data_IF_670109615947
#
_entry.id   IF_670109615947
#
_cell.length_a   1.000
_cell.length_b   1.000
_cell.length_c   1.000
_cell.angle_alpha   90.00
_cell.angle_beta   90.00
_cell.angle_gamma   90.00
#
_symmetry.space_group_name_H-M   'P 1'
#
loop_
_entity.id
_entity.type
_entity.pdbx_description
1 polymer ?
#
# COMPACT_ATOMS: atom_id res chain seq x y z
N UNK A 1 -9.27 -15.88 28.59
CA UNK A 1 -9.21 -15.27 27.31
C UNK A 1 -10.45 -15.11 26.45
N UNK A 2 -10.31 -14.27 25.77
CA UNK A 2 -11.66 -14.09 24.75
C UNK A 2 -10.72 -13.34 24.21
N UNK A 3 -10.07 -13.85 22.75
CA UNK A 3 -9.97 -13.33 21.44
C UNK A 3 -10.93 -11.82 20.82
N UNK A 4 -10.86 -10.30 21.09
CA UNK A 4 -11.61 -9.52 20.86
C UNK A 4 -11.14 -9.83 19.15
N UNK A 5 -12.75 -10.38 18.59
CA UNK A 5 -12.69 -9.98 17.43
C UNK A 5 -13.16 -8.64 17.09
N UNK A 6 -12.27 -7.63 16.82
CA UNK A 6 -12.66 -6.56 15.94
C UNK A 6 -12.79 -6.77 14.56
N UNK A 7 -14.07 -6.64 13.96
CA UNK A 7 -14.01 -7.03 12.73
C UNK A 7 -13.67 -6.71 11.71
N UNK A 8 -11.74 -6.61 11.40
CA UNK A 8 -10.66 -6.28 10.61
C UNK A 8 -9.91 -7.76 11.27
N UNK A 9 -9.78 -8.56 9.41
CA UNK A 9 -8.86 -9.48 9.90
C UNK A 9 -7.80 -9.65 10.51
N UNK A 10 -7.18 -10.77 11.14
CA UNK A 10 -6.19 -10.31 12.05
C UNK A 10 -5.04 -10.48 10.74
N UNK A 11 -3.52 -10.16 11.89
CA UNK A 11 -2.61 -9.44 10.82
C UNK A 11 -1.99 -11.04 10.31
N UNK A 12 -2.63 -11.65 9.08
CA UNK A 12 -1.94 -12.75 8.39
C UNK A 12 -0.83 -12.49 7.46
N UNK A 13 -0.25 -11.83 7.05
CA UNK A 13 0.41 -11.23 6.16
C UNK A 13 1.47 -11.27 6.61
N UNK A 14 1.81 -10.36 7.61
CA UNK A 14 3.01 -10.44 8.84
C UNK A 14 2.69 -10.00 9.75
N UNK A 15 3.66 -10.33 10.72
CA UNK A 15 3.77 -9.43 11.95
C UNK A 15 4.14 -8.56 12.67
N UNK A 16 4.56 -7.94 11.22
CA UNK A 16 5.30 -6.18 11.46
C UNK A 16 5.16 -5.66 10.12
N UNK A 17 4.80 -4.07 10.23
CA UNK A 17 5.01 -3.40 8.98
C UNK A 17 6.20 -3.49 8.25
N UNK A 18 7.71 -3.75 8.99
CA UNK A 18 8.64 -3.75 8.30
C UNK A 18 8.67 -5.13 6.99
N UNK A 19 8.09 -5.77 7.10
CA UNK A 19 7.48 -6.99 6.36
C UNK A 19 6.90 -6.80 5.49
N UNK A 20 5.93 -6.09 6.01
CA UNK A 20 4.45 -5.82 4.65
C UNK A 20 5.15 -4.71 3.82
N UNK A 21 6.44 -3.32 3.81
CA UNK A 21 6.94 -2.87 2.80
C UNK A 21 7.76 -3.66 2.17
N UNK A 22 8.83 -4.97 3.11
CA UNK A 22 9.45 -4.96 2.32
C UNK A 22 8.88 -6.02 1.13
N UNK A 23 7.64 -6.37 1.00
CA UNK A 23 6.80 -7.05 0.14
C UNK A 23 6.29 -6.45 -0.93
N UNK A 24 6.23 -4.65 -0.46
CA UNK A 24 5.80 -3.79 -1.25
C UNK A 24 6.78 -3.01 -2.30
N UNK A 25 8.29 -3.70 -1.88
CA UNK A 25 9.24 -2.99 -2.60
C UNK A 25 9.13 -4.09 -4.28
N UNK A 26 9.19 -2.78 -5.14
CA UNK A 26 9.51 -3.07 -6.32
C UNK A 26 10.76 -2.81 -7.20
N UNK A 27 11.12 -3.77 -7.72
CA UNK A 27 12.75 -3.03 -8.01
C UNK A 27 12.26 -2.81 -10.23
N UNK A 28 12.82 -1.32 -10.19
CA UNK A 28 12.56 -0.78 -11.56
C UNK A 28 12.81 -1.93 -12.44
N UNK A 29 12.44 -2.65 -13.46
CA UNK A 29 12.63 -3.41 -14.55
C UNK A 29 12.88 -2.35 -15.72
N UNK A 30 13.76 -2.92 -16.94
CA UNK A 30 13.36 -2.15 -18.25
C UNK A 30 12.39 -2.04 -18.93
N UNK A 31 11.04 -2.42 -18.48
CA UNK A 31 9.53 -2.26 -18.38
C UNK A 31 8.96 -0.43 -19.34
N UNK A 32 8.40 -0.54 -20.03
CA UNK A 32 7.94 0.48 -20.24
C UNK A 32 7.23 1.51 -19.39
N UNK A 33 7.34 2.72 -19.80
CA UNK A 33 6.30 3.65 -18.61
C UNK A 33 4.71 3.28 -18.52
N UNK A 34 4.37 2.85 -19.73
CA UNK A 34 3.10 2.35 -19.81
C UNK A 34 2.81 1.38 -18.92
N UNK A 35 3.43 0.18 -18.85
CA UNK A 35 3.09 -0.83 -18.30
C UNK A 35 3.10 -0.51 -16.83
N UNK A 36 4.04 -0.08 -16.31
CA UNK A 36 3.79 0.36 -15.10
C UNK A 36 2.62 1.56 -14.18
N UNK A 37 2.38 2.58 -15.58
CA UNK A 37 0.79 3.03 -15.06
C UNK A 37 -0.42 2.23 -15.27
N UNK A 38 -0.28 1.05 -16.35
CA UNK A 38 -1.30 -0.20 -16.62
C UNK A 38 -1.06 -0.77 -15.03
N UNK A 39 -0.28 -1.42 -14.56
CA UNK A 39 -0.07 -1.71 -13.02
C UNK A 39 -0.34 -1.12 -11.95
N UNK A 40 -0.04 0.25 -11.99
CA UNK A 40 -0.36 1.39 -11.04
C UNK A 40 -1.74 1.24 -10.71
N UNK A 41 -2.47 1.56 -11.97
CA UNK A 41 -4.16 1.37 -11.93
C UNK A 41 -4.90 0.19 -11.24
N UNK A 42 -3.79 -0.75 -11.77
CA UNK A 42 -4.18 -2.31 -11.27
C UNK A 42 -4.34 -2.03 -9.86
N UNK A 43 -2.98 -1.45 -9.33
CA UNK A 43 -2.69 -1.92 -7.80
C UNK A 43 -3.70 -1.08 -6.95
N UNK A 44 -3.92 0.17 -7.41
CA UNK A 44 -4.70 1.08 -7.08
C UNK A 44 -6.41 0.56 -6.81
N UNK A 45 -7.12 -0.56 -8.14
CA UNK A 45 -8.26 -0.88 -7.45
C UNK A 45 -8.24 -1.89 -6.85
N UNK A 46 -7.01 -2.73 -6.84
CA UNK A 46 -7.12 -3.80 -6.27
C UNK A 46 -7.01 -3.27 -4.51
N UNK A 47 -6.56 -2.11 -4.23
CA UNK A 47 -6.02 -1.73 -3.03
C UNK A 47 -7.50 -1.01 -2.38
N UNK A 48 -8.13 -0.42 -3.36
CA UNK A 48 -9.69 0.30 -3.42
C UNK A 48 -10.29 -1.25 -3.04
N UNK A 49 -10.87 -2.39 -3.72
CA UNK A 49 -11.77 -3.32 -3.25
C UNK A 49 -10.83 -4.24 -1.92
N UNK A 50 -9.55 -4.45 -1.44
CA UNK A 50 -8.98 -4.92 -0.43
C UNK A 50 -9.60 -4.05 0.74
N UNK A 51 -9.84 -2.79 0.37
CA UNK A 51 -10.39 -1.90 1.48
C UNK A 51 -11.61 -2.49 1.83
N UNK A 52 -12.69 -2.45 0.85
CA UNK A 52 -14.07 -3.17 1.05
C UNK A 52 -14.32 -3.76 1.69
N UNK A 53 -13.08 -5.12 1.48
CA UNK A 53 -13.30 -6.81 1.80
C UNK A 53 -12.39 -6.70 3.75
N UNK A 54 -12.17 -5.43 4.09
CA UNK A 54 -11.39 -5.18 5.75
C UNK A 54 -10.54 -5.68 5.56
N UNK A 55 -9.41 -6.38 4.62
CA UNK A 55 -8.48 -6.56 4.25
C UNK A 55 -6.92 -5.28 4.41
N UNK A 56 -7.03 -4.87 5.81
CA UNK A 56 -6.60 -3.70 5.74
C UNK A 56 -4.51 -3.77 5.65
N UNK A 57 -4.17 -5.19 5.95
CA UNK A 57 -2.81 -4.98 5.52
C UNK A 57 -2.60 -5.28 4.07
N UNK A 58 -3.71 -6.24 3.12
CA UNK A 58 -3.31 -6.27 1.94
C UNK A 58 -3.48 -4.74 1.01
N UNK A 59 -4.44 -3.85 1.27
CA UNK A 59 -4.89 -2.15 1.14
C UNK A 59 -3.73 -1.79 1.07
N UNK A 60 -3.11 -1.78 2.59
CA UNK A 60 -1.63 -0.95 3.22
C UNK A 60 -0.64 -1.99 1.98
N UNK A 61 -0.16 -2.45 1.64
CA UNK A 61 0.70 -3.39 0.70
C UNK A 61 0.34 -2.78 -0.84
N UNK A 62 -0.45 -2.94 -1.20
CA UNK A 62 -1.10 -2.64 -2.33
C UNK A 62 -0.75 -1.21 -2.64
N UNK A 63 -1.11 -0.47 -1.51
CA UNK A 63 -0.88 1.17 -1.45
C UNK A 63 0.52 1.60 -1.75
N UNK A 64 1.11 0.75 -0.92
CA UNK A 64 2.82 1.17 -0.29
C UNK A 64 3.27 0.65 -2.20
N UNK A 65 2.78 -0.22 -2.73
CA UNK A 65 3.37 -1.00 -4.45
C UNK A 65 3.16 0.08 -5.26
N UNK A 66 1.67 1.30 -5.28
CA UNK A 66 1.09 2.18 -5.95
C UNK A 66 2.14 2.89 -6.04
N UNK A 67 2.51 3.34 -4.74
CA UNK A 67 4.08 4.82 -4.46
C UNK A 67 5.21 4.57 -4.97
N UNK A 68 5.65 3.09 -5.01
CA UNK A 68 6.86 3.06 -5.21
C UNK A 68 6.79 2.65 -6.71
N UNK A 69 5.63 2.25 -7.52
CA UNK A 69 5.85 2.00 -8.95
C UNK A 69 5.66 3.84 -9.39
N UNK A 70 4.64 4.70 -8.90
CA UNK A 70 4.62 5.87 -8.93
C UNK A 70 6.01 6.56 -9.02
N UNK A 71 7.10 6.17 -7.69
CA UNK A 71 8.66 7.19 -7.80
C UNK A 71 8.68 6.74 -8.81
N UNK A 72 9.32 5.26 -8.62
CA UNK A 72 10.17 4.82 -10.51
C UNK A 72 9.78 5.47 -11.04
N UNK A 73 8.56 5.60 -11.78
CA UNK A 73 8.47 6.28 -12.90
C UNK A 73 8.73 8.17 -12.85
N UNK A 74 8.28 8.48 -11.66
CA UNK A 74 8.50 9.81 -11.68
C UNK A 74 9.80 10.65 -12.22
N UNK A 75 10.87 9.26 -11.70
CA UNK A 75 11.80 9.59 -11.91
C UNK A 75 12.74 9.53 -13.12
N UNK A 76 11.55 8.86 -14.23
CA UNK A 76 12.10 8.53 -15.28
C UNK A 76 11.82 9.88 -16.56
N UNK A 77 13.04 10.42 -17.06
CA UNK A 77 12.26 11.42 -17.91
C UNK A 77 11.68 11.26 -19.01
N UNK A 78 11.03 10.15 -19.46
CA UNK A 78 9.80 9.83 -20.13
C UNK A 78 8.31 9.93 -19.69
N UNK A 79 8.68 9.84 -18.50
CA UNK A 79 7.26 10.34 -17.32
C UNK A 79 7.08 11.50 -17.30
N UNK A 80 8.31 12.24 -17.11
CA UNK A 80 8.43 13.61 -16.74
C UNK A 80 7.49 14.44 -18.05
N UNK A 81 7.93 13.81 -19.52
CA UNK A 81 7.44 14.65 -20.67
C UNK A 81 6.21 14.41 -21.00
N UNK A 82 5.55 13.11 -20.28
CA UNK A 82 4.09 12.93 -20.51
C UNK A 82 3.38 12.83 -19.16
N UNK A 83 3.61 13.34 -17.97
CA UNK A 83 3.13 13.75 -16.55
C UNK A 83 2.02 13.24 -16.21
N UNK A 84 1.38 14.99 -17.03
CA UNK A 84 -0.51 15.01 -17.15
C UNK A 84 -1.07 14.06 -17.77
N UNK A 85 -0.61 13.60 -18.56
CA UNK A 85 -1.25 12.39 -19.48
C UNK A 85 -1.39 11.07 -18.26
N UNK A 86 -0.45 10.56 -17.98
CA UNK A 86 -0.57 9.65 -16.73
C UNK A 86 -0.82 9.92 -15.85
N UNK A 87 -0.93 11.00 -15.24
CA UNK A 87 -1.30 11.41 -13.91
C UNK A 87 -3.09 11.77 -14.11
N UNK A 88 -3.37 12.19 -15.22
CA UNK A 88 -4.95 12.28 -15.64
C UNK A 88 -5.36 10.77 -16.14
N UNK A 89 -4.46 9.82 -16.23
CA UNK A 89 -4.97 8.32 -16.84
C UNK A 89 -4.78 7.59 -15.25
N UNK A 90 -3.90 7.83 -14.44
CA UNK A 90 -4.35 7.72 -12.76
C UNK A 90 -5.31 8.13 -11.85
N UNK A 91 -6.13 9.13 -12.45
CA UNK A 91 -6.53 9.77 -11.52
C UNK A 91 -5.56 11.25 -10.57
N UNK A 92 -6.01 12.43 -11.11
CA UNK A 92 -5.19 13.63 -10.08
C UNK A 92 -5.28 13.44 -8.45
N UNK A 93 -5.95 12.98 -8.35
CA UNK A 93 -6.81 12.42 -6.96
C UNK A 93 -6.09 11.39 -5.84
N UNK A 94 -5.84 10.26 -6.93
CA UNK A 94 -5.77 8.56 -6.64
C UNK A 94 -4.35 8.30 -5.75
N UNK A 95 -3.70 9.34 -6.33
CA UNK A 95 -1.89 9.25 -5.49
C UNK A 95 -2.46 10.10 -4.62
N UNK A 96 -2.44 11.04 -4.01
CA UNK A 96 -3.39 11.70 -3.19
C UNK A 96 -3.92 10.90 -1.77
N UNK A 97 -5.07 10.21 -2.39
CA UNK A 97 -6.16 9.31 -1.73
C UNK A 97 -5.10 8.13 -1.14
N UNK A 98 -4.30 7.64 -1.96
CA UNK A 98 -3.42 6.46 -1.70
C UNK A 98 -2.40 6.90 -0.61
N UNK A 99 -1.61 7.92 -0.73
CA UNK A 99 -0.68 7.97 0.55
C UNK A 99 -1.80 8.52 2.10
N UNK A 100 -2.66 8.94 1.76
CA UNK A 100 -3.65 9.37 2.95
C UNK A 100 -4.27 7.93 3.69
N UNK A 101 -4.57 7.00 2.23
CA UNK A 101 -4.77 5.97 3.25
C UNK A 101 -4.09 4.77 4.11
N UNK A 102 -2.73 4.56 2.82
CA UNK A 102 -1.50 4.15 3.69
C UNK A 102 -0.94 4.20 5.04
N UNK A 103 -1.12 6.17 5.39
CA UNK A 103 -0.31 6.16 5.93
C UNK A 103 -1.22 5.97 7.44
N UNK A 104 -3.07 5.99 6.99
CA UNK A 104 -4.22 5.83 8.10
C UNK A 104 -3.90 3.99 8.61
N UNK A 105 -3.62 3.26 7.15
CA UNK A 105 -3.77 2.31 7.55
C UNK A 105 -2.12 1.34 8.22
N UNK A 106 -1.17 2.62 7.93
CA UNK A 106 0.10 1.65 8.66
C UNK A 106 0.32 2.23 10.55
N UNK A 107 -0.54 3.62 10.68
CA UNK A 107 -0.89 4.16 11.79
C UNK A 107 -1.73 2.79 12.78
N UNK A 108 -3.05 2.25 12.08
CA UNK A 108 -3.50 1.62 12.21
C UNK A 108 -2.57 -0.33 13.17
N UNK A 109 -1.95 -0.55 12.16
CA UNK A 109 -1.08 -1.73 12.06
C UNK A 109 0.13 -1.41 13.04
N UNK A 110 0.27 -0.39 13.08
CA UNK A 110 1.36 -0.36 14.15
C UNK A 110 0.80 -0.11 15.26
N UNK A 111 -0.26 0.59 15.28
CA UNK A 111 -0.77 0.29 17.22
C UNK A 111 -1.16 -1.12 17.54
N UNK A 112 -1.75 -2.09 16.47
CA UNK A 112 -1.99 -3.20 16.57
C UNK A 112 -0.72 -3.70 17.17
N UNK A 113 0.07 -3.97 16.24
CA UNK A 113 1.37 -4.89 16.34
C UNK A 113 2.03 -4.40 18.15
N UNK A 114 2.14 -3.15 18.45
CA UNK A 114 2.80 -2.67 19.69
C UNK A 114 1.31 -2.69 20.96
N UNK A 115 0.25 -3.35 20.23
CA UNK A 115 -0.65 -3.64 21.76
C UNK A 115 -0.41 -5.15 21.90
N UNK A 116 -0.44 -5.91 20.76
CA UNK A 116 0.31 -7.13 21.20
C UNK A 116 1.50 -7.74 21.30
N UNK A 117 2.24 -6.68 21.46
CA UNK A 117 3.90 -6.75 22.33
C UNK A 117 3.69 -6.30 23.59
N UNK A 118 2.81 -5.90 24.34
CA UNK A 118 2.89 -5.26 25.04
C UNK A 118 1.70 -5.95 26.50
N UNK A 119 1.18 -7.06 25.68
CA UNK A 119 0.77 -7.77 26.59
C UNK A 119 1.63 -9.31 26.90
N UNK A 120 2.63 -9.45 25.57
CA UNK A 120 3.58 -10.91 25.88
C UNK A 120 4.30 -9.91 26.97
N UNK A 121 4.97 -8.78 27.02
CA UNK A 121 5.79 -8.44 27.88
C UNK A 121 5.71 -8.41 29.79
N UNK A 122 4.20 -9.21 29.95
CA UNK A 122 3.44 -8.87 31.32
C UNK A 122 3.38 -10.11 31.58
N UNK A 123 4.52 -11.49 31.50
CA UNK A 123 4.42 -12.20 32.49
C UNK A 123 5.53 -13.25 32.62
#
# INVERSE_FOLDING_TARGET
MPAVSTGVKELYLSTSLGELNKKAEIKPEKTSTKSYVTSACKLFKAAEECRLDRDEEKAYVLYMKYLTVYDIIKKRPDFTHKSEHYLALLGPSSFKKAIEEAEKLSDSLKLRSVTFVALDSNN
#
